data_IF_845156187594
#
_entry.id   IF_845156187594
#
_cell.length_a   1.000
_cell.length_b   1.000
_cell.length_c   1.000
_cell.angle_alpha   90.00
_cell.angle_beta   90.00
_cell.angle_gamma   90.00
#
_symmetry.space_group_name_H-M   'P 1'
#
loop_
_entity.id
_entity.type
_entity.pdbx_description
1 polymer ?
#
# COMPACT_ATOMS: atom_id res chain seq x y z
N UNK A 1 -0.87 16.20 -13.28
CA UNK A 1 -1.16 14.91 -12.12
C UNK A 1 -2.92 15.22 -11.83
N UNK A 2 -3.52 14.61 -12.28
CA UNK A 2 -5.05 14.38 -11.95
C UNK A 2 -4.91 13.63 -11.31
N UNK A 3 -5.32 13.58 -9.68
CA UNK A 3 -5.47 12.61 -8.82
C UNK A 3 -6.85 12.03 -8.38
N UNK A 4 -7.82 13.43 -8.90
CA UNK A 4 -8.88 13.31 -8.74
C UNK A 4 -9.85 12.97 -9.47
N UNK A 5 -9.40 12.47 -11.70
CA UNK A 5 -9.57 11.79 -12.42
C UNK A 5 -9.45 10.37 -12.14
N UNK A 6 -8.17 10.41 -11.46
CA UNK A 6 -7.64 8.69 -11.03
C UNK A 6 -8.95 8.06 -10.15
N UNK A 7 -8.96 9.08 -8.66
CA UNK A 7 -9.65 8.48 -7.89
C UNK A 7 -10.98 7.81 -8.51
N UNK A 8 -11.51 8.71 -9.77
CA UNK A 8 -12.72 8.48 -10.09
C UNK A 8 -13.24 7.22 -10.72
N UNK A 9 -11.96 7.06 -11.62
CA UNK A 9 -11.68 5.64 -12.95
C UNK A 9 -11.60 4.82 -11.31
N UNK A 10 -10.77 4.57 -10.86
CA UNK A 10 -10.60 3.47 -9.76
C UNK A 10 -12.69 3.32 -9.14
N UNK A 11 -12.29 4.26 -8.68
CA UNK A 11 -14.42 4.33 -8.44
C UNK A 11 -15.09 3.39 -9.10
N UNK A 12 -15.13 4.01 -10.48
CA UNK A 12 -15.84 3.34 -11.34
C UNK A 12 -15.83 2.19 -11.70
N UNK A 13 -14.25 1.73 -11.58
CA UNK A 13 -14.29 0.34 -12.39
C UNK A 13 -13.24 -1.09 -11.20
N UNK A 14 -12.92 -0.45 -9.95
CA UNK A 14 -12.92 -1.61 -8.76
C UNK A 14 -14.30 -1.51 -7.77
N UNK A 15 -15.05 -2.86 -7.73
CA UNK A 15 -15.76 -3.20 -7.35
C UNK A 15 -15.90 -2.71 -5.83
N UNK A 16 -16.62 -2.39 -4.94
CA UNK A 16 -15.76 -2.55 -3.70
C UNK A 16 -14.85 -2.17 -2.87
N UNK A 17 -14.57 -0.80 -3.66
CA UNK A 17 -13.05 -0.07 -3.53
C UNK A 17 -13.60 0.67 -2.08
N UNK A 18 -12.47 0.03 -1.51
CA UNK A 18 -12.54 0.77 0.29
C UNK A 18 -11.33 2.31 0.63
N UNK A 19 -10.34 2.31 -0.29
CA UNK A 19 -8.72 2.85 0.19
C UNK A 19 -8.38 3.18 -1.00
N UNK A 20 -7.91 4.49 -1.06
CA UNK A 20 -6.54 4.73 -2.31
C UNK A 20 -5.57 5.48 -1.95
N UNK A 21 -4.32 5.26 -2.14
CA UNK A 21 -3.12 5.47 -1.21
C UNK A 21 -2.28 5.90 -2.02
N UNK A 22 -1.84 6.92 -2.41
CA UNK A 22 -0.79 7.68 -3.11
C UNK A 22 0.64 7.23 -2.23
N UNK A 23 1.67 6.32 -3.05
CA UNK A 23 2.84 6.21 -2.56
C UNK A 23 4.09 6.09 -2.89
N UNK A 24 5.21 6.00 -2.57
CA UNK A 24 6.46 5.93 -3.04
C UNK A 24 6.68 7.51 -2.94
N UNK A 25 7.91 7.54 -3.96
CA UNK A 25 8.23 9.36 -4.13
C UNK A 25 7.63 10.22 -4.45
N UNK A 26 6.09 9.88 -5.07
CA UNK A 26 5.25 11.24 -5.18
C UNK A 26 5.02 11.93 -3.90
N UNK A 27 4.72 11.12 -3.12
CA UNK A 27 3.97 10.82 -1.33
C UNK A 27 5.09 11.64 -0.49
N UNK A 28 6.08 11.02 -1.26
CA UNK A 28 7.77 11.84 -0.03
C UNK A 28 7.79 13.24 -0.71
N UNK A 29 7.22 13.21 -1.97
CA UNK A 29 7.67 14.69 -1.91
C UNK A 29 9.10 14.57 -2.54
N UNK A 30 9.58 13.53 -3.17
CA UNK A 30 10.97 13.42 -3.59
C UNK A 30 11.07 12.89 -4.94
N UNK A 31 10.16 12.98 -5.84
CA UNK A 31 9.78 12.72 -7.03
C UNK A 31 10.36 13.34 -8.06
N UNK A 32 11.00 12.45 -9.00
CA UNK A 32 11.57 13.83 -10.02
C UNK A 32 10.63 13.40 -11.20
N UNK A 33 11.05 14.00 -12.74
CA UNK A 33 9.98 13.96 -13.56
C UNK A 33 9.52 12.70 -14.22
N UNK A 34 10.88 11.82 -14.35
CA UNK A 34 10.52 10.80 -14.39
C UNK A 34 10.05 9.46 -13.66
N UNK A 35 9.82 9.80 -12.20
CA UNK A 35 9.47 8.39 -11.03
C UNK A 35 8.06 8.56 -11.61
N UNK A 36 8.39 7.01 -11.15
CA UNK A 36 6.57 6.12 -11.34
C UNK A 36 5.89 7.24 -10.44
N UNK A 37 4.55 7.00 -10.54
CA UNK A 37 3.77 7.20 -9.41
C UNK A 37 3.25 6.05 -8.91
N UNK A 38 2.85 5.34 -7.64
CA UNK A 38 2.55 4.20 -6.90
C UNK A 38 1.59 4.48 -6.26
N UNK A 39 0.51 3.98 -6.58
CA UNK A 39 -1.22 3.70 -6.44
C UNK A 39 -1.54 2.33 -5.80
N UNK A 40 -1.98 2.51 -4.64
CA UNK A 40 -2.00 1.28 -3.43
C UNK A 40 -3.69 1.55 -3.87
N UNK A 41 -4.26 0.30 -4.11
CA UNK A 41 -6.01 -0.07 -3.57
C UNK A 41 -6.18 -0.82 -2.79
N UNK A 42 -7.42 -0.92 -2.14
CA UNK A 42 -7.98 -2.09 -1.34
C UNK A 42 -9.44 -2.03 -1.50
N UNK A 43 -9.97 -2.74 -2.23
CA UNK A 43 -11.26 -3.29 -2.27
C UNK A 43 -11.92 -4.56 -1.13
N UNK A 44 -13.38 -4.32 -0.59
CA UNK A 44 -13.57 -5.95 -0.39
C UNK A 44 -13.07 -7.47 -0.94
N UNK A 45 -12.82 -7.17 -2.26
CA UNK A 45 -12.12 -8.51 -2.57
C UNK A 45 -10.99 -8.23 -3.02
N UNK A 46 -10.28 -9.08 -3.58
CA UNK A 46 -8.78 -8.85 -4.51
C UNK A 46 -9.35 -8.75 -5.24
N UNK A 47 -8.03 -7.88 -6.07
CA UNK A 47 -8.80 -7.23 -7.30
C UNK A 47 -8.16 -8.10 -8.98
N UNK A 48 -8.85 -8.47 -9.60
CA UNK A 48 -8.00 -9.08 -11.21
C UNK A 48 -6.61 -8.90 -11.21
N UNK A 49 -6.01 -9.93 -11.52
CA UNK A 49 -4.60 -9.01 -11.99
C UNK A 49 -4.83 -8.64 -14.03
N UNK A 50 -5.60 -8.88 -14.51
CA UNK A 50 -5.72 -8.31 -15.44
C UNK A 50 -6.15 -7.34 -15.67
N UNK A 51 -7.12 -6.74 -14.60
CA UNK A 51 -7.95 -5.52 -13.91
C UNK A 51 -7.01 -4.37 -13.61
N UNK A 52 -6.04 -5.10 -12.89
CA UNK A 52 -4.79 -4.06 -12.49
C UNK A 52 -4.28 -3.58 -12.99
N UNK A 53 -3.54 -4.58 -14.81
CA UNK A 53 -2.73 -4.11 -15.19
C UNK A 53 -3.59 -3.16 -16.31
N UNK A 54 -4.71 -3.41 -16.46
CA UNK A 54 -5.53 -2.64 -17.52
C UNK A 54 -5.81 -1.18 -16.88
N UNK A 55 -5.65 -1.19 -15.71
CA UNK A 55 -5.98 0.32 -14.81
C UNK A 55 -5.12 1.04 -14.98
N UNK A 56 -3.62 0.33 -14.48
CA UNK A 56 -2.46 1.06 -14.84
C UNK A 56 -1.97 1.79 -16.14
N UNK A 57 -2.20 1.20 -17.57
CA UNK A 57 -2.54 1.70 -18.36
C UNK A 57 -3.75 2.83 -18.65
N UNK A 58 -4.53 3.06 -18.21
CA UNK A 58 -5.87 3.47 -17.87
C UNK A 58 -5.51 5.19 -17.28
N UNK A 59 -4.81 4.94 -16.01
CA UNK A 59 -4.15 5.79 -15.04
C UNK A 59 -2.71 6.75 -15.33
N UNK A 60 -2.05 5.91 -16.42
CA UNK A 60 -0.84 6.75 -17.14
C UNK A 60 -1.37 7.87 -17.57
N UNK A 61 -2.36 8.11 -18.82
CA UNK A 61 -2.36 9.26 -19.15
C UNK A 61 -2.85 10.39 -18.25
N UNK A 62 -3.78 9.86 -17.30
CA UNK A 62 -4.34 10.90 -16.19
C UNK A 62 -2.78 11.25 -15.19
N UNK A 63 -2.58 10.34 -14.83
CA UNK A 63 -0.76 11.03 -14.09
C UNK A 63 -0.18 11.47 -14.54
N UNK A 64 0.35 11.20 -16.05
CA UNK A 64 1.61 11.57 -17.08
C UNK A 64 2.62 10.96 -16.42
N UNK A 65 3.04 9.63 -16.16
CA UNK A 65 3.74 9.05 -15.73
C UNK A 65 3.41 7.70 -15.62
N UNK A 66 4.74 6.64 -15.45
CA UNK A 66 4.47 5.27 -15.24
C UNK A 66 3.47 4.82 -14.42
N UNK A 67 2.43 4.28 -14.24
CA UNK A 67 1.45 4.01 -12.79
C UNK A 67 2.02 2.16 -12.48
N UNK A 68 2.97 2.45 -11.09
CA UNK A 68 2.19 0.93 -10.13
C UNK A 68 1.34 0.89 -9.53
N UNK A 69 0.22 -0.30 -9.62
CA UNK A 69 -0.84 0.11 -9.28
C UNK A 69 -1.10 -1.54 -8.45
N UNK A 70 -0.67 -1.24 -6.61
CA UNK A 70 -0.71 -2.31 -6.05
C UNK A 70 -2.30 -2.55 -5.38
N UNK A 71 -2.55 -3.88 -5.46
CA UNK A 71 -3.33 -4.32 -4.25
C UNK A 71 -3.14 -4.55 -2.84
N UNK A 72 -3.56 -3.94 -2.45
CA UNK A 72 -3.36 -4.10 -0.40
C UNK A 72 -3.93 -5.22 -0.09
N UNK A 73 -4.95 -5.67 -0.55
CA UNK A 73 -5.42 -7.35 -0.52
C UNK A 73 -4.92 -8.12 -0.27
N UNK A 74 -3.68 -8.11 -1.34
CA UNK A 74 -2.52 -9.07 -1.53
C UNK A 74 -1.14 -8.73 -1.34
N UNK A 75 -1.04 -7.86 -0.48
CA UNK A 75 0.19 -7.28 0.23
C UNK A 75 0.98 -7.62 0.77
N UNK A 76 1.92 -7.60 1.24
CA UNK A 76 2.33 -8.34 3.17
C UNK A 76 1.92 -7.81 3.72
N UNK A 77 2.58 -8.02 5.56
CA UNK A 77 2.26 -6.83 6.30
C UNK A 77 3.29 -5.75 6.06
N UNK A 78 4.23 -6.04 5.93
CA UNK A 78 5.37 -4.86 5.45
C UNK A 78 5.04 -3.73 4.45
N UNK A 79 4.95 -3.90 3.46
CA UNK A 79 4.05 -3.34 2.25
C UNK A 79 3.08 -2.34 2.75
N UNK A 80 1.96 -3.36 3.46
CA UNK A 80 1.12 -2.08 3.69
C UNK A 80 1.24 -1.17 4.94
N UNK A 81 2.27 -1.75 6.60
CA UNK A 81 2.42 -0.26 6.75
C UNK A 81 3.68 0.41 6.23
N UNK A 82 4.79 0.32 5.17
CA UNK A 82 4.83 1.46 4.31
C UNK A 82 4.12 2.68 3.87
N UNK A 83 3.07 1.80 3.17
CA UNK A 83 2.01 2.25 2.22
C UNK A 83 1.60 3.76 3.55
N UNK A 84 0.96 3.07 4.90
CA UNK A 84 0.55 3.45 5.38
C UNK A 84 1.05 4.36 6.43
N UNK A 85 2.09 4.55 6.46
CA UNK A 85 3.62 5.35 7.32
C UNK A 85 4.03 6.57 6.46
N UNK A 86 4.18 6.31 5.02
CA UNK A 86 4.46 7.08 4.09
C UNK A 86 4.09 7.79 3.36
N UNK A 87 2.55 6.72 3.07
CA UNK A 87 1.72 7.00 1.86
C UNK A 87 0.75 8.42 2.45
N UNK A 88 -0.12 8.37 1.41
CA UNK A 88 -1.55 9.80 1.25
C UNK A 88 -2.27 9.40 1.12
N UNK A 89 -3.56 9.61 1.93
CA UNK A 89 -4.76 8.93 1.54
C UNK A 89 -5.55 9.74 0.30
N UNK A 90 -5.94 9.20 -0.86
CA UNK A 90 -5.99 9.58 -1.89
C UNK A 90 -8.31 9.83 -1.97
N UNK A 91 -8.45 8.35 -1.47
CA UNK A 91 -10.07 8.36 -1.12
C UNK A 91 -9.90 6.98 0.08
N UNK A 92 -10.82 7.35 1.04
CA UNK A 92 -11.18 6.92 2.00
C UNK A 92 -12.98 6.35 1.42
N UNK A 93 -13.82 5.15 1.64
CA UNK A 93 -15.52 5.09 1.65
C UNK A 93 -15.61 5.50 2.82
N UNK A 94 -15.19 4.85 4.16
CA UNK A 94 -15.23 5.59 5.43
C UNK A 94 -14.06 5.85 6.02
N UNK A 95 -14.38 6.44 7.29
CA UNK A 95 -13.13 7.65 8.11
C UNK A 95 -12.91 6.03 9.06
N UNK A 96 -14.26 4.83 9.15
CA UNK A 96 -13.84 3.49 10.22
C UNK A 96 -13.62 2.68 9.29
N UNK A 97 -13.63 2.09 8.24
CA UNK A 97 -13.17 1.01 7.08
C UNK A 97 -11.98 1.77 6.90
N UNK A 98 -11.34 3.10 6.64
CA UNK A 98 -9.39 2.92 6.99
C UNK A 98 -8.74 2.34 8.08
N UNK A 99 -9.41 3.57 9.14
CA UNK A 99 -9.17 2.60 10.48
C UNK A 99 -9.51 1.47 10.98
N UNK A 100 -9.89 0.42 10.71
CA UNK A 100 -10.11 -0.96 10.98
C UNK A 100 -8.94 -1.40 10.45
N UNK A 101 -8.19 -0.83 8.44
CA UNK A 101 -7.73 -1.27 8.26
C UNK A 101 -6.28 -0.90 8.43
N UNK A 102 -5.93 0.37 8.87
CA UNK A 102 -4.88 0.73 9.24
C UNK A 102 -4.50 -0.52 10.76
N UNK A 103 -5.51 0.29 11.33
CA UNK A 103 -5.21 -0.56 12.88
C UNK A 103 -4.52 -2.36 12.90
N UNK A 104 -5.53 -3.20 11.61
CA UNK A 104 -5.46 -4.45 11.70
C UNK A 104 -3.66 -4.76 11.03
N UNK A 105 -3.30 -3.92 10.00
CA UNK A 105 -2.03 -3.95 9.47
C UNK A 105 -0.94 -3.64 10.55
N UNK A 106 -0.81 -2.38 11.31
CA UNK A 106 -0.38 -2.28 12.38
C UNK A 106 -0.41 -3.16 13.18
N UNK A 107 -1.01 -4.06 13.74
CA UNK A 107 -1.16 -5.27 14.73
C UNK A 107 -0.36 -6.56 13.80
N UNK A 108 -0.58 -6.38 12.90
CA UNK A 108 -0.31 -7.71 12.48
C UNK A 108 1.15 -7.38 12.23
N UNK A 109 1.69 -6.32 11.85
CA UNK A 109 3.08 -5.79 12.45
C UNK A 109 3.92 -6.12 13.59
N UNK A 110 3.44 -5.24 14.07
CA UNK A 110 3.93 -5.39 15.66
C UNK A 110 3.89 -6.84 15.65
N UNK A 111 2.89 -7.95 15.73
CA UNK A 111 3.19 -9.13 16.19
C UNK A 111 4.38 -9.96 15.65
N UNK A 112 4.79 -9.49 14.04
CA UNK A 112 5.67 -10.37 13.19
C UNK A 112 6.65 -9.52 13.76
N UNK A 113 6.93 -8.18 14.20
CA UNK A 113 8.30 -7.92 15.17
C UNK A 113 8.79 -8.68 16.34
N UNK A 114 7.35 -8.45 17.09
CA UNK A 114 7.92 -9.03 18.69
C UNK A 114 8.69 -10.41 17.70
N UNK A 115 7.47 -11.55 16.92
CA UNK A 115 8.34 -13.05 16.79
C UNK A 115 9.50 -12.69 16.31
N UNK A 116 10.04 -11.83 15.27
CA UNK A 116 11.40 -11.79 14.85
C UNK A 116 12.47 -11.49 16.17
N UNK A 117 12.13 -10.41 17.17
CA UNK A 117 12.74 -10.29 18.08
C UNK A 117 12.96 -11.55 18.81
N UNK A 118 11.94 -12.28 19.18
CA UNK A 118 12.50 -13.26 20.12
C UNK A 118 12.99 -14.26 19.26
N UNK A 119 13.09 -14.61 18.14
CA UNK A 119 14.00 -15.34 17.75
C UNK A 119 15.65 -15.42 17.77
N UNK A 120 15.34 -13.54 17.15
CA UNK A 120 16.78 -12.99 17.24
C UNK A 120 17.72 -12.86 18.60
N UNK A 121 16.73 -12.38 19.74
CA UNK A 121 17.24 -12.83 21.12
C UNK A 121 17.72 -14.27 21.59
N UNK A 122 17.05 -14.95 21.12
CA UNK A 122 17.18 -16.78 21.36
C UNK A 122 18.62 -16.86 20.78
N UNK A 123 18.57 -16.47 19.42
CA UNK A 123 19.58 -16.88 18.52
C UNK A 123 21.13 -15.80 19.22
N UNK A 124 20.95 -14.71 19.39
CA UNK A 124 21.73 -14.03 20.45
C UNK A 124 22.30 -14.29 22.00
N UNK A 125 21.27 -14.87 22.92
CA UNK A 125 21.83 -15.91 23.34
C UNK A 125 22.61 -17.05 23.62
N UNK A 126 21.74 -17.54 22.90
CA UNK A 126 22.95 -18.98 22.28
C UNK A 126 24.54 -18.22 21.73
N UNK A 127 24.32 -17.53 21.02
CA UNK A 127 25.07 -16.76 20.35
C UNK A 127 26.68 -16.42 21.47
N UNK A 128 25.99 -15.88 22.65
CA UNK A 128 27.40 -15.76 23.79
C UNK A 128 27.01 -16.15 24.67
N UNK A 129 26.85 -17.29 24.81
CA UNK A 129 27.18 -18.54 25.15
C UNK A 129 28.36 -19.24 24.46
N UNK A 130 27.98 -19.58 23.29
CA UNK A 130 29.48 -19.70 22.18
C UNK A 130 30.13 -18.74 21.73
N UNK A 131 30.49 -17.93 22.27
CA UNK A 131 31.03 -16.61 21.57
C UNK A 131 30.09 -15.27 20.92
#
# INVERSE_FOLDING_TARGET
>A
MDLDAAVKLLRACVPGLSLVYLHGSHARGDARADSDVDVAVLADSSVDPLTLVALQSDLEPLLGADVDLLDLGRADDVIRVQVIAHGRVLFERSTLVRERFEMHALSRYAHLNEERSGIIEDVSERGSVHG
#
